data_IF_399014743627
#
_entry.id   IF_399014743627
#
_cell.length_a   1.000
_cell.length_b   1.000
_cell.length_c   1.000
_cell.angle_alpha   90.00
_cell.angle_beta   90.00
_cell.angle_gamma   90.00
#
_symmetry.space_group_name_H-M   'P 1'
#
loop_
_entity.id
_entity.type
_entity.pdbx_description
1 polymer ?
#
# COMPACT_ATOMS: atom_id res chain seq x y z
N UNK A 1 -16.18 -11.46 7.58
CA UNK A 1 -17.68 -10.86 7.64
C UNK A 1 -17.70 -10.11 8.76
N UNK A 2 -18.17 -9.28 9.26
CA UNK A 2 -18.69 -8.18 10.24
C UNK A 2 -19.17 -9.23 11.62
N UNK A 3 -18.39 -9.39 12.61
CA UNK A 3 -18.92 -10.61 13.68
C UNK A 3 -19.89 -9.64 14.38
N UNK A 4 -20.54 -9.20 13.70
CA UNK A 4 -21.86 -8.44 14.63
C UNK A 4 -23.71 -9.18 13.74
N UNK A 5 -24.14 -9.59 15.00
CA UNK A 5 -25.30 -10.30 14.63
C UNK A 5 -26.06 -9.34 14.41
N UNK A 6 -26.24 -7.94 15.10
CA UNK A 6 -27.26 -6.94 14.84
C UNK A 6 -26.78 -6.10 13.33
N UNK A 7 -25.58 -6.42 12.94
CA UNK A 7 -25.29 -5.61 11.31
C UNK A 7 -25.90 -7.22 10.79
N UNK A 8 -26.26 -8.33 10.76
CA UNK A 8 -26.93 -9.17 9.69
C UNK A 8 -28.20 -9.18 10.19
N UNK A 9 -28.75 -8.64 10.78
CA UNK A 9 -30.31 -8.57 11.12
C UNK A 9 -31.05 -7.09 10.77
N UNK A 10 -30.17 -6.01 11.33
CA UNK A 10 -31.16 -4.43 10.72
C UNK A 10 -30.48 -4.09 9.19
N UNK A 11 -29.43 -4.56 8.80
CA UNK A 11 -28.69 -4.19 7.47
C UNK A 11 -27.61 -3.13 8.25
N UNK A 12 -26.19 -2.40 7.52
CA UNK A 12 -25.21 -2.50 7.11
C UNK A 12 -24.87 -1.08 6.67
N UNK A 13 -24.98 -0.27 7.43
CA UNK A 13 -24.38 1.34 7.15
C UNK A 13 -22.93 1.88 7.22
N UNK A 14 -21.89 2.52 6.57
CA UNK A 14 -20.73 2.37 6.61
C UNK A 14 -20.50 4.30 6.38
N UNK A 15 -19.79 5.11 7.14
CA UNK A 15 -19.57 6.37 7.08
C UNK A 15 -17.96 6.49 6.74
N UNK A 16 -17.19 7.22 6.13
CA UNK A 16 -16.10 7.66 5.81
C UNK A 16 -15.36 8.05 7.44
N UNK A 17 -14.98 8.21 7.86
CA UNK A 17 -14.27 8.94 8.94
C UNK A 17 -12.73 9.76 8.56
N UNK A 18 -11.68 9.32 9.01
CA UNK A 18 -10.83 10.20 8.07
C UNK A 18 -9.55 9.79 7.82
N UNK A 19 -8.98 10.13 6.78
CA UNK A 19 -8.06 8.88 5.40
C UNK A 19 -8.72 7.92 5.58
N UNK A 20 -8.20 6.91 5.79
CA UNK A 20 -8.69 5.13 5.32
C UNK A 20 -9.32 4.67 6.27
N UNK A 21 -10.04 5.12 7.11
CA UNK A 21 -10.86 4.65 7.89
C UNK A 21 -12.06 4.62 7.50
N UNK A 22 -13.04 3.30 7.70
CA UNK A 22 -14.36 3.44 7.32
C UNK A 22 -15.37 2.90 8.45
N UNK A 23 -15.91 3.81 9.01
CA UNK A 23 -16.78 3.39 10.13
C UNK A 23 -17.89 2.51 10.20
N UNK A 24 -18.14 0.92 10.59
CA UNK A 24 -19.45 0.20 10.21
C UNK A 24 -20.28 0.08 10.90
N UNK A 25 -21.68 0.14 10.66
CA UNK A 25 -22.17 0.10 12.43
C UNK A 25 -23.76 -0.48 11.61
N UNK A 26 -24.85 -0.99 12.73
CA UNK A 26 -25.94 -1.57 12.16
C UNK A 26 -26.79 0.19 12.04
N UNK A 27 -27.72 -0.48 10.88
CA UNK A 27 -28.45 0.65 10.45
C UNK A 27 -29.52 0.34 9.49
N UNK A 28 -31.21 0.38 10.15
CA UNK A 28 -31.80 0.04 9.43
C UNK A 28 -32.61 1.23 8.76
N UNK A 29 -32.71 1.39 6.84
CA UNK A 29 -33.04 1.99 6.66
C UNK A 29 -34.86 2.61 6.76
N UNK A 30 -34.68 3.96 7.04
CA UNK A 30 -36.34 4.57 7.33
C UNK A 30 -36.70 5.34 6.24
N UNK A 31 -37.28 4.96 6.05
CA UNK A 31 -37.99 5.99 4.66
C UNK A 31 -39.71 6.55 5.22
N UNK A 32 -39.95 7.56 4.15
CA UNK A 32 -40.98 8.44 4.54
C UNK A 32 -42.52 7.68 4.33
N UNK A 33 -42.50 6.26 4.59
CA UNK A 33 -43.89 5.41 5.13
C UNK A 33 -43.23 4.48 5.90
N UNK A 34 -42.25 5.21 6.27
CA UNK A 34 -41.95 4.11 8.10
C UNK A 34 -42.73 4.88 9.00
N UNK A 35 -43.43 4.17 10.06
CA UNK A 35 -44.13 4.44 11.04
C UNK A 35 -42.71 5.27 12.31
N UNK A 36 -43.36 5.59 12.60
CA UNK A 36 -42.58 6.59 14.03
C UNK A 36 -42.85 5.52 15.22
N UNK A 37 -42.01 4.42 15.44
CA UNK A 37 -42.49 3.43 16.13
C UNK A 37 -40.54 3.48 16.81
N UNK A 38 -40.24 2.61 18.15
CA UNK A 38 -39.33 2.07 18.59
C UNK A 38 -39.31 0.97 17.68
N UNK A 39 -37.64 1.17 17.63
CA UNK A 39 -37.16 0.10 16.96
C UNK A 39 -37.19 -1.57 17.18
N UNK A 40 -37.37 -2.50 16.50
CA UNK A 40 -37.78 -3.75 16.56
C UNK A 40 -36.65 -4.54 17.62
N UNK A 41 -35.46 -4.06 17.77
CA UNK A 41 -33.97 -4.07 17.56
C UNK A 41 -33.98 -3.46 19.33
N UNK A 42 -34.75 -2.56 19.44
CA UNK A 42 -34.35 -2.05 21.19
C UNK A 42 -34.94 -2.90 22.09
N UNK A 43 -34.33 -3.32 23.34
CA UNK A 43 -32.82 -2.74 23.69
C UNK A 43 -31.89 -3.80 23.06
N UNK A 44 -31.02 -2.87 22.47
CA UNK A 44 -29.74 -3.45 21.63
C UNK A 44 -28.97 -2.86 22.02
N UNK A 45 -27.22 -3.31 22.29
CA UNK A 45 -26.09 -2.69 22.45
C UNK A 45 -25.62 -2.59 20.78
N UNK A 46 -25.21 -1.27 20.48
CA UNK A 46 -24.79 -1.06 18.81
C UNK A 46 -23.40 -0.50 18.99
N UNK A 47 -22.46 -1.61 18.25
CA UNK A 47 -21.16 -1.58 17.98
C UNK A 47 -21.01 -0.77 16.54
N UNK A 48 -19.75 -0.19 17.04
CA UNK A 48 -19.54 0.13 15.56
C UNK A 48 -17.99 -0.31 15.43
N UNK A 49 -17.71 -0.74 13.78
CA UNK A 49 -16.67 -1.23 13.91
C UNK A 49 -15.55 -0.32 12.79
N UNK A 50 -14.33 -0.05 13.39
CA UNK A 50 -13.42 0.44 12.69
C UNK A 50 -12.89 -0.10 12.10
N UNK A 51 -12.86 -0.02 10.32
CA UNK A 51 -12.28 -0.54 9.26
C UNK A 51 -11.14 -0.05 8.69
N UNK A 52 -9.93 -0.42 8.88
CA UNK A 52 -8.78 0.24 8.07
C UNK A 52 -8.35 -0.90 6.74
N UNK A 53 -8.16 -0.33 5.80
CA UNK A 53 -7.55 -0.68 4.91
C UNK A 53 -6.16 -0.58 5.04
N UNK A 54 -5.57 -2.07 4.89
CA UNK A 54 -4.13 -1.94 5.37
C UNK A 54 -3.21 -1.35 4.07
N UNK A 55 -2.74 -0.31 3.90
CA UNK A 55 -2.17 0.59 3.26
C UNK A 55 -0.49 -0.04 2.99
N UNK A 56 -0.08 -0.75 2.53
CA UNK A 56 1.57 -1.08 2.22
C UNK A 56 2.19 -0.10 2.53
N UNK A 57 1.64 1.76 2.61
CA UNK A 57 2.75 2.53 2.61
C UNK A 57 3.03 2.65 4.28
N UNK A 58 2.15 2.35 4.96
CA UNK A 58 2.07 2.14 6.58
C UNK A 58 3.57 1.51 7.04
N UNK A 59 4.19 0.55 6.12
CA UNK A 59 5.35 0.06 6.62
C UNK A 59 6.47 1.11 6.54
N UNK A 60 7.41 1.48 7.53
CA UNK A 60 8.28 2.35 6.98
C UNK A 60 9.66 1.95 5.97
N UNK A 61 9.50 0.37 6.10
CA UNK A 61 10.75 0.89 5.22
C UNK A 61 10.12 0.74 3.52
N UNK A 62 8.43 0.18 3.25
CA UNK A 62 7.76 1.00 2.05
C UNK A 62 7.86 2.19 1.71
N UNK A 63 7.33 3.22 2.69
CA UNK A 63 7.75 4.13 3.09
C UNK A 63 8.73 4.95 2.42
N UNK A 64 10.06 4.56 3.29
CA UNK A 64 11.47 4.94 2.74
C UNK A 64 11.77 4.49 1.40
N UNK A 65 11.09 3.38 0.63
CA UNK A 65 11.58 3.10 -0.37
C UNK A 65 11.14 3.97 -1.33
N UNK A 66 9.93 4.55 -1.14
CA UNK A 66 8.96 5.24 -2.67
C UNK A 66 9.81 7.00 -2.10
N UNK A 67 9.53 7.36 -1.01
CA UNK A 67 10.47 8.79 -0.76
C UNK A 67 11.45 8.51 -1.63
N UNK A 68 13.05 7.86 -1.74
CA UNK A 68 14.01 7.51 -2.35
C UNK A 68 13.95 7.56 -3.58
N UNK A 69 13.06 6.97 -4.31
CA UNK A 69 12.46 6.21 -5.66
C UNK A 69 12.34 7.33 -5.99
N UNK A 70 10.96 8.08 -5.32
CA UNK A 70 10.89 9.58 -5.90
C UNK A 70 11.66 10.35 -5.98
N UNK A 71 12.72 10.53 -5.28
CA UNK A 71 14.23 11.63 -5.55
C UNK A 71 14.92 11.10 -6.85
N UNK A 72 14.91 9.85 -7.05
CA UNK A 72 15.59 9.45 -8.51
C UNK A 72 14.65 10.18 -9.78
N UNK A 73 13.32 9.59 -9.29
CA UNK A 73 12.29 9.92 -10.40
C UNK A 73 12.51 11.42 -10.73
N UNK A 74 12.61 12.45 -9.77
CA UNK A 74 12.80 13.82 -10.08
C UNK A 74 13.74 13.96 -10.64
N UNK A 75 15.04 13.34 -9.97
CA UNK A 75 16.35 13.72 -10.95
C UNK A 75 16.61 13.24 -12.57
N UNK A 76 16.21 12.04 -12.98
CA UNK A 76 15.85 11.86 -14.50
C UNK A 76 14.84 12.64 -14.75
N UNK A 77 13.84 13.61 -14.28
CA UNK A 77 13.52 15.00 -15.08
C UNK A 77 13.76 15.48 -15.07
N UNK A 78 14.90 15.95 -14.43
CA UNK A 78 15.82 17.09 -14.81
C UNK A 78 17.20 16.75 -15.92
N UNK A 79 17.08 15.25 -16.36
CA UNK A 79 17.85 15.67 -17.55
C UNK A 79 17.56 16.41 -18.69
N UNK A 80 18.42 16.96 -19.40
CA UNK A 80 18.04 17.73 -20.50
C UNK A 80 17.68 17.32 -21.85
N UNK A 81 16.90 17.43 -22.41
CA UNK A 81 15.92 16.19 -23.22
C UNK A 81 16.73 16.71 -24.97
N UNK A 82 17.65 17.51 -24.86
CA UNK A 82 18.59 17.79 -26.03
C UNK A 82 19.96 16.95 -26.72
N UNK A 83 20.70 16.93 -25.73
CA UNK A 83 21.93 15.56 -26.55
C UNK A 83 22.10 14.34 -25.87
N UNK A 84 21.49 13.26 -26.63
CA UNK A 84 21.43 11.97 -26.69
C UNK A 84 22.60 11.38 -26.32
N UNK A 85 23.78 11.59 -26.40
CA UNK A 85 25.09 11.58 -26.01
C UNK A 85 25.21 11.76 -24.50
N UNK A 86 25.24 12.61 -24.15
CA UNK A 86 25.00 13.13 -22.80
C UNK A 86 24.38 12.28 -21.74
N UNK A 87 22.81 11.81 -22.01
CA UNK A 87 21.51 11.74 -21.50
C UNK A 87 21.74 9.81 -21.03
N UNK A 88 22.86 9.20 -21.75
CA UNK A 88 22.94 7.57 -21.31
C UNK A 88 23.98 7.62 -20.16
N UNK A 89 24.71 7.80 -20.00
CA UNK A 89 25.75 7.89 -18.60
C UNK A 89 24.69 8.30 -17.75
N UNK A 90 23.89 9.29 -17.19
CA UNK A 90 23.23 9.62 -16.21
C UNK A 90 21.65 8.85 -16.26
N UNK A 91 21.54 7.54 -17.35
CA UNK A 91 20.19 7.03 -16.85
C UNK A 91 20.66 5.49 -16.73
N UNK A 92 22.22 5.44 -16.37
CA UNK A 92 22.71 4.44 -16.13
C UNK A 92 23.02 4.59 -14.72
N UNK A 93 23.43 5.81 -14.20
CA UNK A 93 23.84 5.87 -13.14
C UNK A 93 22.45 5.89 -11.92
N UNK A 94 21.19 7.25 -12.83
CA UNK A 94 19.91 6.84 -12.16
C UNK A 94 18.93 5.28 -12.00
N UNK A 95 19.34 4.24 -13.21
CA UNK A 95 19.03 2.73 -12.94
C UNK A 95 19.78 2.04 -11.68
N UNK A 96 21.23 2.26 -11.97
CA UNK A 96 21.85 1.25 -10.52
C UNK A 96 21.33 2.03 -9.46
N UNK A 97 21.04 3.74 -8.94
CA UNK A 97 21.12 4.21 -7.90
C UNK A 97 18.85 3.08 -7.43
N UNK A 98 18.61 3.43 -8.09
CA UNK A 98 16.98 2.68 -7.86
C UNK A 98 17.30 1.42 -7.74
N UNK A 99 18.81 0.47 -8.12
CA UNK A 99 18.85 -0.46 -8.17
C UNK A 99 19.02 -0.90 -6.68
N UNK A 100 19.97 0.19 -6.32
CA UNK A 100 20.09 0.10 -4.97
C UNK A 100 19.78 0.45 -3.75
N UNK A 101 18.74 1.14 -4.19
CA UNK A 101 17.23 1.68 -3.43
C UNK A 101 16.04 0.17 -2.84
N UNK A 102 16.39 -0.29 -4.06
CA UNK A 102 15.43 -1.92 -4.26
C UNK A 102 16.13 -2.74 -3.24
N UNK A 103 17.48 -3.05 -3.53
CA UNK A 103 18.09 -3.55 -2.46
C UNK A 103 18.02 -3.55 -1.18
N UNK A 104 18.80 -2.08 -0.99
CA UNK A 104 18.32 -1.93 0.74
C UNK A 104 16.75 -1.67 1.53
N UNK A 105 15.75 -1.70 0.80
CA UNK A 105 14.49 -2.06 0.75
C UNK A 105 14.54 -3.35 1.08
N UNK A 106 14.53 -4.51 0.39
CA UNK A 106 14.59 -5.86 0.32
C UNK A 106 15.65 -6.54 2.04
N UNK A 107 16.56 -5.56 2.01
CA UNK A 107 17.64 -6.15 2.90
C UNK A 107 16.96 -5.92 3.99
N UNK A 108 16.33 -4.21 3.92
CA UNK A 108 15.58 -4.49 5.05
C UNK A 108 14.29 -4.58 5.60
N UNK A 109 13.66 -5.62 4.67
CA UNK A 109 12.41 -6.41 4.49
C UNK A 109 12.95 -7.61 4.90
N UNK A 110 14.19 -8.19 5.06
CA UNK A 110 14.49 -9.51 5.32
C UNK A 110 14.91 -9.42 7.01
N UNK A 111 15.37 -9.08 7.48
CA UNK A 111 15.65 -8.01 9.00
C UNK A 111 14.45 -7.72 9.67
N UNK A 112 13.48 -6.89 9.30
CA UNK A 112 12.45 -6.82 9.90
C UNK A 112 11.83 -8.35 10.16
N UNK A 113 11.76 -8.99 8.97
CA UNK A 113 10.94 -10.34 9.09
C UNK A 113 11.20 -11.66 10.11
N UNK A 114 12.71 -11.67 10.04
CA UNK A 114 13.84 -12.67 10.40
C UNK A 114 13.35 -12.22 12.50
N UNK A 115 13.19 -11.05 12.22
CA UNK A 115 12.79 -10.15 14.14
C UNK A 115 11.25 -10.31 14.34
N UNK A 116 10.67 -10.37 13.39
CA UNK A 116 8.88 -10.18 13.40
C UNK A 116 8.25 -11.19 14.55
N UNK A 117 6.98 -10.59 14.72
CA UNK A 117 6.67 -11.58 15.44
C UNK A 117 5.27 -12.74 14.33
N UNK A 118 4.71 -13.67 14.78
CA UNK A 118 4.36 -14.52 14.08
C UNK A 118 3.20 -13.68 13.10
N UNK A 119 2.30 -13.38 13.39
CA UNK A 119 1.01 -12.33 13.14
C UNK A 119 1.55 -11.26 11.94
N UNK A 120 2.60 -10.98 11.66
CA UNK A 120 3.52 -10.12 10.60
C UNK A 120 4.25 -11.04 9.88
N UNK A 121 4.65 -11.93 10.45
CA UNK A 121 5.88 -12.88 9.43
C UNK A 121 5.74 -12.64 7.90
N UNK A 122 4.24 -13.41 8.20
CA UNK A 122 3.56 -13.91 6.41
C UNK A 122 3.57 -12.27 5.53
N UNK A 123 3.16 -11.81 6.26
CA UNK A 123 2.90 -9.65 5.77
C UNK A 123 4.48 -9.25 4.94
N UNK A 124 5.01 -9.79 5.87
CA UNK A 124 6.75 -9.28 5.82
C UNK A 124 7.09 -9.93 4.47
N UNK A 125 7.34 -11.70 4.67
CA UNK A 125 7.51 -12.72 3.57
C UNK A 125 7.00 -12.09 2.22
N UNK A 126 5.87 -12.10 2.32
CA UNK A 126 4.89 -11.27 0.85
C UNK A 126 5.66 -10.10 0.57
N UNK A 127 5.85 -9.06 1.12
CA UNK A 127 6.54 -7.88 0.51
C UNK A 127 8.01 -8.25 0.01
N UNK A 128 8.72 -9.02 0.99
CA UNK A 128 9.87 -9.14 0.10
C UNK A 128 9.96 -10.46 -0.87
N UNK A 129 8.98 -11.21 -1.41
CA UNK A 129 8.68 -11.96 -2.19
C UNK A 129 8.64 -10.85 -3.62
N UNK A 130 7.72 -9.75 -3.43
CA UNK A 130 7.24 -8.97 -4.27
C UNK A 130 8.45 -8.05 -4.63
N UNK A 131 8.93 -7.40 -3.63
CA UNK A 131 10.46 -6.31 -4.07
C UNK A 131 11.25 -7.13 -4.38
N UNK A 132 11.92 -8.15 -4.20
CA UNK A 132 13.07 -9.15 -5.02
C UNK A 132 12.44 -9.29 -6.39
N UNK A 133 11.23 -9.66 -6.73
CA UNK A 133 10.64 -9.95 -8.21
C UNK A 133 10.93 -8.66 -8.84
N UNK A 134 10.53 -7.58 -8.07
CA UNK A 134 10.78 -5.75 -8.95
C UNK A 134 11.98 -5.73 -9.16
N UNK A 135 13.22 -6.13 -8.22
CA UNK A 135 14.51 -5.97 -8.42
C UNK A 135 15.10 -6.77 -9.56
N UNK A 136 14.34 -8.35 -9.77
CA UNK A 136 14.86 -8.87 -10.62
C UNK A 136 13.92 -8.30 -12.27
N UNK A 137 13.32 -8.08 -12.20
CA UNK A 137 12.55 -7.45 -13.51
C UNK A 137 13.22 -6.13 -13.72
N UNK A 138 13.37 -5.25 -12.97
CA UNK A 138 14.18 -3.90 -13.33
C UNK A 138 15.74 -3.86 -13.38
N UNK A 139 16.18 -4.97 -13.35
CA UNK A 139 17.80 -5.68 -13.25
C UNK A 139 17.99 -6.28 -14.76
N UNK A 140 16.89 -6.65 -14.92
CA UNK A 140 16.39 -7.45 -16.33
C UNK A 140 16.34 -5.98 -17.32
N UNK A 141 15.58 -5.24 -17.33
CA UNK A 141 15.35 -4.04 -18.22
C UNK A 141 16.21 -2.92 -18.21
N UNK A 142 17.12 -2.89 -16.95
CA UNK A 142 18.36 -2.40 -17.29
C UNK A 142 19.63 -2.91 -18.26
N UNK A 143 19.77 -4.20 -18.18
CA UNK A 143 20.32 -4.78 -18.78
C UNK A 143 19.54 -4.76 -20.45
N UNK A 144 18.22 -4.89 -20.66
CA UNK A 144 18.22 -4.97 -22.38
C UNK A 144 17.61 -3.75 -22.65
N UNK A 145 17.62 -2.40 -22.08
CA UNK A 145 16.77 -1.42 -22.63
C UNK A 145 17.97 -0.16 -21.78
N UNK A 146 18.84 -0.10 -21.25
CA UNK A 146 20.00 0.94 -20.94
C UNK A 146 21.44 0.24 -21.00
N UNK A 147 21.95 -0.98 -21.00
CA UNK A 147 22.87 -1.38 -21.02
C UNK A 147 23.22 -2.29 -22.30
N UNK A 148 22.34 -2.70 -23.20
CA UNK A 148 22.69 -3.83 -24.46
C UNK A 148 22.25 -3.14 -25.73
N UNK A 149 22.28 -1.64 -26.10
CA UNK A 149 22.46 -1.60 -27.31
C UNK A 149 23.81 -0.13 -27.52
N UNK A 150 24.77 -0.70 -28.70
CA UNK A 150 25.60 0.04 -28.53
C UNK A 150 25.53 1.43 -29.13
#
# INVERSE_FOLDING_TARGET
GIPDTLCGKAGISATWRTGNELGVFPHKPVNTHSDDKKSDYYPCEAQIHLLRQEIILFHPTLRKLVNESNGVFVSIRNIKLGKSNETRPELVKYSKQYRSILRACVESLQDAAANALADKKELLENFLTIFYNVECVWHLTEILYIDAIP
#
